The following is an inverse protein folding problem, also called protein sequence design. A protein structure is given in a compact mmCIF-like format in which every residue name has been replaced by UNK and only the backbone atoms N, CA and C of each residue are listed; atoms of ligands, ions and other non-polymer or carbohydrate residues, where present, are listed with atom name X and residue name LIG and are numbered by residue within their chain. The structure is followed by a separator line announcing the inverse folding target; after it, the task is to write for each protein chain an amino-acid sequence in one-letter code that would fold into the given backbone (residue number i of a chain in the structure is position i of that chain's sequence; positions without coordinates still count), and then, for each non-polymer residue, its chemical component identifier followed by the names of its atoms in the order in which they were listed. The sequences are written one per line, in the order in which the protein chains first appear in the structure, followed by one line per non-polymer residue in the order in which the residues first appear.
data_IF_338456282919
#
_entry.id   IF_338456282919
#
_cell.length_a   1.000
_cell.length_b   1.000
_cell.length_c   1.000
_cell.angle_alpha   90.00
_cell.angle_beta   90.00
_cell.angle_gamma   90.00
#
_symmetry.space_group_name_H-M   'P 1'
#
loop_
_entity.id
_entity.type
_entity.pdbx_description
1 polymer ?
#
# COMPACT_ATOMS: atom_id res chain seq x y z
N UNK A 1 1.46 -2.98 -12.41
CA UNK A 1 1.66 -2.17 -11.65
C UNK A 1 2.90 -0.72 -11.55
N UNK A 2 4.26 -1.26 -11.60
CA UNK A 2 5.39 -0.44 -11.31
C UNK A 2 5.00 0.58 -12.47
N UNK A 3 5.10 0.61 -13.93
CA UNK A 3 5.45 0.97 -14.99
C UNK A 3 4.21 2.85 -14.94
N UNK A 4 3.21 3.06 -14.49
CA UNK A 4 2.48 3.98 -14.34
C UNK A 4 3.46 4.75 -13.82
N UNK A 5 4.22 4.48 -12.08
CA UNK A 5 4.26 5.50 -10.86
C UNK A 5 5.70 5.38 -11.48
N UNK A 6 6.32 4.65 -12.60
CA UNK A 6 8.09 4.93 -13.07
C UNK A 6 7.87 6.26 -14.48
N UNK A 7 6.50 6.20 -15.11
CA UNK A 7 6.54 7.37 -15.74
C UNK A 7 6.13 8.55 -14.92
N UNK A 8 4.74 9.20 -14.09
CA UNK A 8 4.37 9.56 -13.19
C UNK A 8 5.93 10.30 -12.50
N UNK A 9 6.67 9.66 -11.64
CA UNK A 9 7.77 10.00 -11.09
C UNK A 9 8.81 10.61 -11.88
N UNK A 10 8.82 10.34 -13.02
CA UNK A 10 10.02 11.20 -14.19
C UNK A 10 8.85 12.28 -15.00
N UNK A 11 7.94 12.63 -14.98
CA UNK A 11 7.21 13.33 -15.83
C UNK A 11 7.12 14.73 -14.79
N UNK A 12 6.90 14.32 -13.33
CA UNK A 12 6.91 15.28 -12.18
C UNK A 12 8.16 15.66 -12.01
N UNK A 13 9.46 15.02 -12.07
CA UNK A 13 10.77 15.95 -12.59
C UNK A 13 10.89 17.17 -13.23
N UNK A 14 10.24 16.71 -14.50
CA UNK A 14 10.13 17.31 -15.74
C UNK A 14 9.39 18.51 -15.79
N UNK A 15 7.92 18.48 -15.02
CA UNK A 15 7.51 19.46 -14.82
C UNK A 15 7.72 20.57 -13.66
N UNK A 16 8.60 19.90 -12.56
CA UNK A 16 8.78 20.53 -11.28
C UNK A 16 10.30 20.07 -11.13
N UNK A 17 11.22 21.09 -11.70
CA UNK A 17 12.54 20.95 -11.68
C UNK A 17 13.35 21.22 -10.25
N UNK A 18 12.17 22.11 -9.53
CA UNK A 18 12.83 22.06 -8.13
C UNK A 18 11.93 21.14 -6.92
N UNK A 19 11.53 20.03 -7.53
CA UNK A 19 10.65 19.22 -6.85
C UNK A 19 12.11 18.37 -6.32
N UNK A 20 12.00 18.55 -4.94
CA UNK A 20 13.12 17.59 -3.96
C UNK A 20 12.41 15.90 -3.27
N UNK A 21 11.07 16.13 -2.94
CA UNK A 21 10.50 14.73 -2.10
C UNK A 21 9.00 14.90 -2.51
N UNK A 22 8.87 13.94 -3.20
CA UNK A 22 7.28 13.54 -2.86
C UNK A 22 6.67 12.37 -1.53
N UNK A 23 5.62 12.87 -0.96
CA UNK A 23 5.24 12.24 0.54
C UNK A 23 3.63 11.49 -0.26
N UNK A 24 3.67 10.44 0.62
CA UNK A 24 2.46 9.78 0.44
C UNK A 24 2.00 8.90 1.48
N UNK A 25 0.82 9.05 1.89
CA UNK A 25 0.08 8.16 2.74
C UNK A 25 -1.21 7.29 1.95
N UNK A 26 -0.75 5.96 3.07
CA UNK A 26 -1.27 4.43 2.85
C UNK A 26 -2.65 4.51 3.98
N UNK A 27 -3.60 4.60 3.91
CA UNK A 27 -4.80 4.14 4.72
C UNK A 27 -4.54 3.39 5.25
N UNK A 28 -4.62 3.03 6.58
CA UNK A 28 -4.56 1.55 7.19
C UNK A 28 -5.96 1.44 7.73
N UNK A 29 -7.13 2.06 7.37
CA UNK A 29 -8.37 1.52 8.04
C UNK A 29 -8.87 1.07 6.55
N UNK A 30 -8.34 0.75 5.69
CA UNK A 30 -8.56 0.42 4.47
C UNK A 30 -7.88 -1.08 4.34
N UNK A 31 -7.21 -1.33 5.02
CA UNK A 31 -6.10 -2.18 5.01
C UNK A 31 -4.71 -1.66 4.07
N UNK A 32 -4.93 -0.43 3.44
CA UNK A 32 -3.21 -0.33 2.79
C UNK A 32 -2.40 -0.17 3.73
N UNK A 33 -1.49 -1.43 3.19
CA UNK A 33 -0.08 -1.62 3.68
C UNK A 33 0.76 -0.91 3.03
N UNK A 34 0.56 0.13 1.78
CA UNK A 34 1.41 0.58 1.02
C UNK A 34 2.37 -0.29 -0.01
N UNK A 35 1.59 -1.69 -0.36
CA UNK A 35 2.22 -2.34 -1.13
C UNK A 35 3.50 -2.02 -2.90
N UNK A 36 2.40 -1.02 -3.24
CA UNK A 36 3.00 -0.30 -4.46
C UNK A 36 4.50 0.79 -3.73
N UNK A 37 4.68 0.95 -2.75
CA UNK A 37 5.73 2.07 -2.29
C UNK A 37 7.14 1.30 -1.82
N UNK A 38 6.56 -0.17 -1.25
CA UNK A 38 7.53 -0.75 -0.70
C UNK A 38 8.29 -1.15 -2.16
N UNK A 39 7.55 -1.82 -3.30
CA UNK A 39 8.21 -2.54 -4.22
C UNK A 39 8.86 -1.90 -5.21
N UNK A 40 8.81 -0.34 -4.82
CA UNK A 40 9.35 0.95 -6.00
C UNK A 40 10.18 1.64 -4.78
N UNK A 41 11.23 1.42 -3.72
CA UNK A 41 11.97 1.73 -2.72
C UNK A 41 11.50 3.50 -2.35
N UNK A 42 10.36 2.93 -1.79
CA UNK A 42 9.79 4.91 -0.82
C UNK A 42 10.22 4.27 0.59
N UNK A 43 11.06 5.05 1.10
CA UNK A 43 11.19 5.54 2.61
C UNK A 43 10.40 5.18 3.42
N UNK A 44 9.64 4.02 4.34
CA UNK A 44 8.79 4.19 5.18
C UNK A 44 9.46 4.58 6.64
N UNK A 45 8.35 6.04 6.97
CA UNK A 45 8.71 6.65 8.16
C UNK A 45 7.94 5.77 9.48
N UNK A 46 7.01 4.99 9.37
CA UNK A 46 6.14 4.31 10.33
C UNK A 46 4.38 4.97 9.93
N UNK A 47 4.24 4.73 11.21
CA UNK A 47 2.36 5.20 11.30
C UNK A 47 2.27 6.92 11.73
N UNK A 48 1.04 6.90 10.92
CA UNK A 48 0.95 8.94 11.51
C UNK A 48 -0.55 8.68 12.11
N UNK A 49 -1.11 9.68 12.56
CA UNK A 49 -2.68 10.14 13.10
C UNK A 49 -3.47 9.00 13.32
N UNK A 50 -2.43 7.98 14.00
CA UNK A 50 -3.47 6.85 14.75
C UNK A 50 -4.36 7.51 16.22
N UNK A 51 -5.40 7.16 16.59
CA UNK A 51 -6.22 7.96 17.53
C UNK A 51 -6.62 9.51 16.90
N UNK A 52 -6.56 9.59 15.71
CA UNK A 52 -7.08 11.09 15.81
C UNK A 52 -8.45 10.64 14.72
N UNK A 53 -8.93 11.79 14.79
CA UNK A 53 -10.32 11.76 14.77
C UNK A 53 -10.43 12.13 12.88
N UNK A 54 -10.86 11.12 12.22
CA UNK A 54 -10.82 11.03 10.48
C UNK A 54 -12.62 10.77 10.26
N UNK A 55 -13.33 10.93 10.80
CA UNK A 55 -14.63 10.81 10.58
C UNK A 55 -15.65 10.63 11.79
N UNK A 56 -17.09 10.49 11.41
CA UNK A 56 -17.83 9.90 12.24
C UNK A 56 -18.94 8.83 11.91
N UNK A 57 -19.22 8.34 12.72
CA UNK A 57 -20.41 7.41 12.22
C UNK A 57 -21.40 7.81 12.35
N UNK A 58 -22.38 7.50 11.64
CA UNK A 58 -23.48 8.29 11.11
C UNK A 58 -24.28 7.58 10.85
N UNK A 59 -25.56 6.50 11.43
CA UNK A 59 -26.05 5.63 11.51
C UNK A 59 -25.32 4.20 10.68
N UNK A 60 -24.70 3.98 11.49
CA UNK A 60 -23.51 2.61 11.66
C UNK A 60 -22.50 3.26 11.00
N UNK A 61 -22.33 3.71 9.80
CA UNK A 61 -21.35 3.98 8.86
C UNK A 61 -20.43 4.55 9.00
N UNK A 62 -18.99 5.03 8.06
CA UNK A 62 -18.18 5.82 8.58
C UNK A 62 -18.08 6.93 7.64
N UNK A 63 -19.17 8.26 7.80
CA UNK A 63 -18.82 9.50 6.99
C UNK A 63 -17.61 10.57 7.03
N UNK A 64 -16.86 10.87 6.09
CA UNK A 64 -15.90 11.98 6.24
C UNK A 64 -16.09 13.15 6.60
N UNK A 65 -15.72 14.15 7.11
CA UNK A 65 -15.74 15.21 7.41
C UNK A 65 -16.36 16.82 6.10
N UNK A 66 -15.24 15.55 5.02
CA UNK A 66 -15.20 16.28 3.77
C UNK A 66 -16.99 16.43 2.97
N UNK A 67 -17.30 15.13 3.52
CA UNK A 67 -18.96 14.89 3.15
C UNK A 67 -19.89 15.63 3.54
N UNK A 68 -19.39 15.90 5.12
CA UNK A 68 -20.66 16.90 5.74
C UNK A 68 -20.61 18.37 5.03
N UNK A 69 -18.68 18.48 5.05
CA UNK A 69 -18.46 20.41 4.45
C UNK A 69 -18.81 20.29 3.15
N UNK A 70 -19.11 19.36 1.96
CA UNK A 70 -19.52 19.14 1.00
C UNK A 70 -21.05 19.23 1.04
N UNK A 71 -21.83 19.22 1.81
CA UNK A 71 -23.64 19.30 2.09
C UNK A 71 -23.49 20.69 2.84
N UNK A 72 -22.61 21.47 3.07
CA UNK A 72 -23.08 22.95 3.74
C UNK A 72 -22.77 22.71 5.30
N UNK A 73 -22.60 21.52 5.84
CA UNK A 73 -22.58 21.14 7.23
C UNK A 73 -20.99 21.98 7.95
N UNK A 74 -21.72 21.97 9.00
CA UNK A 74 -20.01 22.12 10.12
C UNK A 74 -19.56 20.50 10.15
N UNK A 75 -18.42 20.84 10.41
CA UNK A 75 -17.54 19.58 10.61
C UNK A 75 -17.25 19.07 12.00
N UNK A 76 -18.31 19.53 12.72
CA UNK A 76 -18.63 19.39 14.65
C UNK A 76 -19.60 18.14 14.85
N UNK A 77 -19.02 17.19 15.80
CA UNK A 77 -20.15 16.48 16.15
C UNK A 77 -21.58 16.89 16.48
N UNK A 78 -21.60 17.99 17.38
CA UNK A 78 -22.44 18.54 17.45
C UNK A 78 -24.03 18.91 16.57
N UNK A 79 -23.16 19.21 15.32
CA UNK A 79 -23.85 19.94 14.25
C UNK A 79 -24.24 18.55 13.46
N UNK A 80 -23.43 17.09 13.40
CA UNK A 80 -23.86 15.78 12.67
C UNK A 80 -25.06 15.42 13.42
N UNK A 81 -24.57 15.61 14.82
CA UNK A 81 -25.99 14.66 16.10
C UNK A 81 -27.16 15.38 15.52
N UNK A 82 -26.97 16.79 15.26
CA UNK A 82 -28.29 18.06 15.29
C UNK A 82 -28.76 17.47 13.76
N UNK A 83 -28.48 17.67 12.84
CA UNK A 83 -28.45 17.20 11.46
C UNK A 83 -28.78 16.19 10.78
N UNK A 84 -28.17 15.10 11.33
CA UNK A 84 -28.19 13.95 10.14
C UNK A 84 -28.26 12.77 11.18
N UNK A 85 -27.91 12.27 12.54
CA UNK A 85 -28.17 11.01 13.23
C UNK A 85 -27.58 11.56 14.90
N UNK A 86 -28.87 11.87 15.57
CA UNK A 86 -28.40 12.15 17.29
C UNK A 86 -27.37 10.82 18.01
N UNK A 87 -27.32 9.43 17.37
CA UNK A 87 -26.65 8.62 17.83
C UNK A 87 -25.29 8.82 17.10
N UNK A 88 -25.15 9.76 16.41
CA UNK A 88 -23.20 9.69 15.71
C UNK A 88 -22.72 9.80 16.74
N UNK A 89 -21.57 9.25 16.63
CA UNK A 89 -20.57 9.66 17.02
C UNK A 89 -19.03 9.70 16.61
N UNK A 90 -17.86 9.97 17.28
CA UNK A 90 -16.89 10.19 16.27
C UNK A 90 -16.31 8.63 16.10
N UNK A 91 -15.65 8.83 14.49
CA UNK A 91 -14.80 7.93 13.98
C UNK A 91 -13.28 8.21 14.41
N UNK A 92 -12.29 7.15 15.11
CA UNK A 92 -11.01 7.44 15.09
C UNK A 92 -10.10 5.69 13.97
N UNK A 93 -9.32 6.77 13.12
CA UNK A 93 -8.58 5.47 12.52
C UNK A 93 -7.74 5.03 12.85
N UNK A 94 -7.05 3.99 12.66
CA UNK A 94 -6.13 3.37 12.80
C UNK A 94 -4.47 4.03 12.61
N UNK A 95 -4.35 5.14 11.91
CA UNK A 95 -3.83 5.41 11.42
C UNK A 95 -3.42 5.55 10.07
N UNK A 96 -2.23 6.12 9.41
CA UNK A 96 -1.84 6.44 8.10
C UNK A 96 -0.49 5.48 8.15
N UNK A 97 0.63 4.95 7.14
CA UNK A 97 1.16 4.38 6.79
C UNK A 97 1.83 5.59 5.85
N UNK A 98 3.04 6.36 6.35
CA UNK A 98 3.89 7.51 5.47
C UNK A 98 5.03 6.98 5.14
N UNK A 99 5.07 7.23 3.45
CA UNK A 99 5.69 6.80 2.10
C UNK A 99 6.74 8.29 2.11
N UNK A 100 8.14 8.10 1.98
CA UNK A 100 9.30 9.19 1.42
C UNK A 100 9.49 8.72 0.08
N UNK A 101 9.85 9.77 -1.15
CA UNK A 101 10.48 9.55 -2.10
C UNK A 101 11.01 10.78 -2.42
N UNK A 102 12.68 10.55 -2.07
CA UNK A 102 13.17 11.60 -2.26
C UNK A 102 13.88 11.23 -4.02
N UNK A 103 13.96 13.02 -4.80
CA UNK A 103 14.39 12.81 -6.03
C UNK A 103 15.50 13.37 -6.17
N UNK A 104 16.41 13.60 -4.87
CA UNK A 104 17.71 14.03 -4.90
C UNK A 104 18.62 13.13 -4.26
N UNK A 105 19.76 12.83 -4.37
CA UNK A 105 20.30 12.01 -3.41
C UNK A 105 20.91 12.64 -2.01
N UNK A 106 21.04 13.94 -2.06
CA UNK A 106 21.38 14.53 -1.00
C UNK A 106 20.12 14.45 0.31
N UNK A 107 19.38 15.07 -0.53
CA UNK A 107 18.01 14.26 0.58
C UNK A 107 17.61 12.43 1.05
N UNK A 108 18.25 12.20 -0.01
CA UNK A 108 18.15 10.48 0.24
C UNK A 108 18.92 9.85 1.29
N UNK A 109 20.04 10.67 1.37
CA UNK A 109 21.14 10.50 2.27
C UNK A 109 20.25 10.87 3.79
N UNK A 110 20.26 12.61 3.79
CA UNK A 110 19.43 12.51 5.08
C UNK A 110 18.09 11.63 5.85
N UNK A 111 17.15 11.40 5.01
CA UNK A 111 15.64 10.84 5.25
C UNK A 111 15.97 9.38 5.32
N UNK A 112 17.60 8.94 4.94
CA UNK A 112 17.58 7.34 5.69
C UNK A 112 17.53 7.24 6.78
N UNK A 113 18.20 7.97 7.49
CA UNK A 113 18.06 7.98 9.16
C UNK A 113 16.63 7.84 9.68
N UNK A 114 15.44 8.25 8.81
CA UNK A 114 14.01 8.12 9.50
C UNK A 114 13.70 6.55 8.83
N UNK A 115 14.18 5.87 8.42
CA UNK A 115 13.78 4.63 7.65
C UNK A 115 13.42 3.79 8.31
N UNK A 116 12.09 3.21 8.76
CA UNK A 116 12.03 2.37 9.99
C UNK A 116 11.27 0.47 8.41
N UNK A 117 11.19 -0.72 9.39
CA UNK A 117 11.11 -1.36 8.22
C UNK A 117 9.80 -1.83 7.72
N UNK A 118 9.18 -1.73 7.04
CA UNK A 118 8.27 -1.88 6.13
C UNK A 118 6.72 -2.57 7.16
N UNK A 119 5.60 -2.42 7.14
CA UNK A 119 4.74 -3.13 7.71
C UNK A 119 4.03 -4.77 6.64
N UNK A 120 4.12 -5.11 7.56
CA UNK A 120 3.46 -7.09 6.51
C UNK A 120 2.39 -6.91 6.54
N UNK A 121 1.96 -7.65 5.24
CA UNK A 121 0.55 -7.79 4.90
C UNK A 121 0.08 -8.65 5.72
N UNK A 122 -1.06 -8.70 6.48
CA UNK A 122 -1.82 -9.92 7.00
C UNK A 122 -2.07 -11.21 6.24
N UNK A 123 -1.20 -12.12 6.78
CA UNK A 123 -1.18 -13.34 6.23
C UNK A 123 -0.23 -13.88 5.75
N UNK A 124 1.42 -12.98 6.36
CA UNK A 124 2.59 -13.58 5.91
C UNK A 124 2.96 -14.10 7.52
N UNK A 125 3.42 -15.76 7.53
CA UNK A 125 3.21 -16.34 8.63
C UNK A 125 4.85 -15.94 9.02
N UNK A 126 4.99 -16.08 10.53
CA UNK A 126 6.54 -15.54 10.57
C UNK A 126 7.52 -16.58 10.88
N UNK A 127 8.21 -15.82 9.23
CA UNK A 127 9.63 -17.12 8.86
C UNK A 127 10.98 -16.42 10.03
N UNK A 128 10.25 -16.10 11.48
CA UNK A 128 11.57 -16.36 12.28
C UNK A 128 12.76 -16.91 12.14
N UNK A 129 14.11 -16.37 11.09
CA UNK A 129 14.99 -17.01 11.02
C UNK A 129 16.10 -16.20 11.44
N UNK A 130 16.81 -16.60 12.70
CA UNK A 130 17.52 -16.14 13.84
C UNK A 130 18.39 -15.47 13.11
N UNK A 131 19.15 -14.19 13.27
CA UNK A 131 20.17 -13.51 12.31
C UNK A 131 21.48 -14.11 13.15
N UNK A 132 22.01 -14.87 11.82
CA UNK A 132 23.69 -14.69 12.80
C UNK A 132 24.45 -15.15 10.80
N UNK A 133 24.82 -14.72 10.66
CA UNK A 133 26.20 -14.85 9.78
C UNK A 133 27.35 -13.79 9.07
N UNK A 134 28.65 -13.92 9.39
CA UNK A 134 29.48 -13.29 9.49
C UNK A 134 29.90 -13.05 7.95
N UNK A 135 30.44 -12.03 7.67
CA UNK A 135 30.81 -11.26 6.21
C UNK A 135 32.08 -12.81 5.44
N UNK A 136 32.06 -12.37 4.02
CA UNK A 136 32.73 -13.16 3.19
C UNK A 136 32.08 -13.27 1.90
N UNK A 137 32.79 -12.57 0.90
CA UNK A 137 32.16 -12.12 -0.82
C UNK A 137 32.46 -13.83 -1.19
N UNK A 138 31.75 -13.49 -2.47
CA UNK A 138 32.47 -14.51 -3.47
C UNK A 138 30.97 -15.02 -4.53
N UNK A 139 31.28 -14.73 -5.68
CA UNK A 139 29.94 -15.03 -6.94
C UNK A 139 29.90 -16.41 -7.29
N UNK A 140 28.49 -16.49 -7.63
CA UNK A 140 28.22 -17.66 -8.70
C UNK A 140 27.04 -18.14 -9.36
N UNK A 141 26.22 -18.16 -10.04
CA UNK A 141 25.34 -17.92 -10.59
C UNK A 141 24.15 -18.86 -10.73
N UNK A 142 23.00 -18.17 -11.76
CA UNK A 142 21.52 -18.64 -11.84
C UNK A 142 21.76 -19.78 -12.85
N UNK A 143 20.97 -20.64 -12.67
CA UNK A 143 20.72 -21.84 -13.57
C UNK A 143 19.64 -21.61 -14.27
N UNK A 144 19.73 -21.27 -15.55
CA UNK A 144 18.66 -21.46 -16.69
C UNK A 144 17.19 -22.52 -16.26
N UNK A 145 15.89 -22.11 -16.30
CA UNK A 145 15.24 -22.75 -17.02
C UNK A 145 14.93 -23.49 -18.08
N UNK A 146 15.17 -24.88 -18.49
CA UNK A 146 15.01 -25.51 -19.56
C UNK A 146 13.40 -25.81 -19.61
N UNK A 147 12.96 -25.46 -21.00
CA UNK A 147 11.62 -26.20 -20.98
C UNK A 147 11.23 -27.86 -21.39
N UNK A 148 10.41 -28.55 -21.51
CA UNK A 148 10.39 -29.70 -21.22
C UNK A 148 9.14 -30.03 -22.55
N UNK A 149 9.90 -30.37 -23.83
CA UNK A 149 9.35 -30.93 -24.87
C UNK A 149 9.62 -32.39 -24.64
N UNK A 150 7.88 -32.94 -25.59
CA UNK A 150 7.44 -34.19 -26.24
C UNK A 150 7.16 -35.39 -25.29
N UNK A 151 6.27 -36.43 -25.53
CA UNK A 151 5.41 -36.71 -26.94
C UNK A 151 4.52 -37.38 -26.35
N UNK A 152 3.27 -37.60 -27.07
CA UNK A 152 2.26 -38.90 -26.90
C UNK A 152 2.77 -40.12 -27.51
N UNK A 153 1.87 -40.67 -26.72
CA UNK A 153 0.57 -41.53 -28.62
C UNK A 153 -0.15 -42.43 -27.59
N UNK A 154 -1.60 -41.68 -29.17
CA UNK A 154 -3.19 -41.94 -28.45
C UNK A 154 -2.66 -43.95 -29.48
N UNK A 155 -3.78 -44.38 -29.21
CA UNK A 155 -5.11 -44.51 -29.92
C UNK A 155 -6.47 -44.88 -29.74
N UNK A 156 -7.47 -44.51 -30.41
CA UNK A 156 -8.69 -45.17 -30.80
C UNK A 156 -10.20 -45.37 -30.05
N UNK A 157 -11.34 -44.85 -30.76
CA UNK A 157 -12.59 -44.95 -31.03
C UNK A 157 -13.80 -44.88 -30.50
N UNK A 158 -14.69 -43.88 -30.30
CA UNK A 158 -15.83 -43.31 -30.27
C UNK A 158 -16.85 -44.11 -30.74
N UNK A 159 -18.14 -44.20 -30.50
CA UNK A 159 -19.06 -42.80 -30.52
C UNK A 159 -20.61 -43.68 -29.53
N UNK A 160 -21.50 -42.44 -29.64
CA UNK A 160 -22.05 -41.49 -28.18
C UNK A 160 -23.47 -42.36 -28.03
N UNK A 161 -24.38 -41.14 -27.32
CA UNK A 161 -25.75 -41.16 -26.56
C UNK A 161 -25.84 -40.57 -25.76
N UNK A 162 -27.14 -39.36 -26.29
CA UNK A 162 -28.17 -38.42 -25.76
C UNK A 162 -28.74 -38.39 -24.25
N UNK A 163 -29.36 -37.70 -23.59
CA UNK A 163 -29.86 -37.89 -22.51
C UNK A 163 -31.05 -38.05 -22.03
N UNK A 164 -31.74 -38.37 -21.20
CA UNK A 164 -32.54 -37.44 -20.64
C UNK A 164 -32.58 -36.45 -19.48
#
# INVERSE_FOLDING_TARGET
MSRILKFAMRHLRELCPGLRLVVSYADADQGHHGGIYQATNWIYTGKVLEGTRDGFMVHGRKMHPKTVHSRGGEQSLAWVQKHLDPGASEHRGIGKHKYLMPLDEELRRRLAALSQPYPKRAGSADSGTPGNQSGGGGANPTPALQPDCGADPSPAATPPVVPP
#
